data_IF_228498563631
#
_entry.id   IF_228498563631
#
_cell.length_a   1.000
_cell.length_b   1.000
_cell.length_c   1.000
_cell.angle_alpha   90.00
_cell.angle_beta   90.00
_cell.angle_gamma   90.00
#
_symmetry.space_group_name_H-M   'P 1'
#
loop_
_entity.id
_entity.type
_entity.pdbx_description
1 polymer ?
#
# COMPACT_ATOMS: atom_id res chain seq x y z
N UNK A 1 -9.25 -18.94 -22.27
CA UNK A 1 -8.24 -18.19 -23.08
C UNK A 1 -8.01 -17.04 -21.70
N UNK A 2 -9.00 -16.41 -21.27
CA UNK A 2 -8.81 -15.11 -20.14
C UNK A 2 -7.81 -15.24 -19.47
N UNK A 3 -7.72 -16.60 -18.83
CA UNK A 3 -6.67 -17.20 -17.75
C UNK A 3 -5.45 -17.19 -18.22
N UNK A 4 -4.68 -17.63 -19.20
CA UNK A 4 -3.54 -17.65 -19.41
C UNK A 4 -2.54 -16.16 -20.09
N UNK A 5 -4.19 -15.03 -20.67
CA UNK A 5 -3.51 -14.12 -20.80
C UNK A 5 -2.99 -13.02 -19.19
N UNK A 6 -3.95 -12.99 -18.51
CA UNK A 6 -3.52 -12.92 -16.83
C UNK A 6 -2.32 -13.73 -16.32
N UNK A 7 -2.26 -14.76 -16.73
CA UNK A 7 -1.07 -15.26 -16.39
C UNK A 7 0.57 -14.65 -16.60
N UNK A 8 0.15 -14.44 -18.24
CA UNK A 8 0.99 -14.36 -18.74
C UNK A 8 1.58 -12.43 -18.57
N UNK A 9 0.81 -11.63 -17.87
CA UNK A 9 0.59 -10.47 -17.58
C UNK A 9 1.58 -10.92 -16.40
N UNK A 10 1.40 -11.04 -15.33
CA UNK A 10 1.68 -11.54 -13.90
C UNK A 10 3.21 -11.82 -14.10
N UNK A 11 3.26 -12.55 -14.88
CA UNK A 11 4.70 -13.04 -15.35
C UNK A 11 5.74 -11.70 -15.58
N UNK A 12 5.19 -11.00 -16.79
CA UNK A 12 5.89 -10.07 -17.22
C UNK A 12 6.09 -8.90 -15.91
N UNK A 13 4.69 -8.17 -14.93
CA UNK A 13 4.86 -7.67 -14.22
C UNK A 13 5.93 -7.55 -13.27
N UNK A 14 5.88 -9.00 -12.93
CA UNK A 14 7.17 -9.42 -12.22
C UNK A 14 8.49 -9.40 -12.56
N UNK A 15 8.81 -10.00 -13.88
CA UNK A 15 10.14 -10.07 -14.52
C UNK A 15 10.55 -8.68 -14.78
N UNK A 16 9.89 -7.22 -14.64
CA UNK A 16 10.37 -5.77 -14.88
C UNK A 16 10.25 -5.47 -13.31
N UNK A 17 9.53 -5.82 -12.23
CA UNK A 17 10.06 -5.61 -10.92
C UNK A 17 11.52 -6.11 -10.50
N UNK A 18 11.43 -7.21 -11.13
CA UNK A 18 12.83 -8.43 -10.69
C UNK A 18 13.75 -7.24 -11.31
N UNK A 19 14.24 -7.06 -12.41
CA UNK A 19 14.85 -6.37 -12.81
C UNK A 19 15.53 -4.74 -12.35
N UNK A 20 14.38 -4.08 -12.22
CA UNK A 20 14.68 -2.71 -11.44
C UNK A 20 15.09 -3.20 -9.86
N UNK A 21 14.36 -4.12 -9.40
CA UNK A 21 15.47 -4.38 -7.90
C UNK A 21 16.90 -5.42 -8.02
N UNK A 22 17.27 -5.84 -9.10
CA UNK A 22 18.58 -6.62 -9.08
C UNK A 22 19.65 -4.75 -9.55
N UNK A 23 18.69 -3.93 -10.42
CA UNK A 23 19.31 -2.27 -10.99
C UNK A 23 19.42 -1.59 -9.32
N UNK A 24 18.60 -1.99 -8.54
CA UNK A 24 18.54 -0.81 -7.36
C UNK A 24 17.87 0.04 -7.43
N UNK A 25 16.78 0.15 -8.44
CA UNK A 25 15.84 1.33 -8.77
C UNK A 25 14.31 1.31 -7.50
N UNK A 26 14.67 1.34 -6.59
CA UNK A 26 13.42 1.70 -6.29
C UNK A 26 12.25 2.88 -6.39
N UNK A 27 13.05 3.93 -7.34
CA UNK A 27 12.15 4.53 -7.68
C UNK A 27 11.11 4.28 -9.11
N UNK A 28 12.07 3.32 -9.42
CA UNK A 28 11.49 2.88 -11.02
C UNK A 28 10.43 1.68 -10.38
N UNK A 29 10.47 0.76 -9.41
CA UNK A 29 9.73 -0.13 -8.74
C UNK A 29 8.35 0.79 -8.47
N UNK A 30 8.35 1.83 -7.63
CA UNK A 30 7.39 2.40 -7.05
C UNK A 30 6.31 2.65 -8.36
N UNK A 31 7.22 3.35 -9.21
CA UNK A 31 6.11 3.88 -10.50
C UNK A 31 5.68 2.77 -11.46
N UNK A 32 6.37 1.52 -10.99
CA UNK A 32 5.54 0.27 -12.34
C UNK A 32 4.37 -0.16 -11.03
N UNK A 33 4.70 -0.32 -9.64
CA UNK A 33 3.67 -0.73 -8.97
C UNK A 33 2.17 0.15 -8.92
N UNK A 34 2.69 1.43 -9.35
CA UNK A 34 1.82 2.34 -9.23
C UNK A 34 1.03 2.12 -10.54
N UNK A 35 1.57 2.03 -11.45
CA UNK A 35 1.06 1.88 -13.03
C UNK A 35 0.46 0.59 -13.00
N UNK A 36 0.67 0.01 -12.92
CA UNK A 36 0.06 -1.77 -12.47
C UNK A 36 -1.27 -1.35 -11.28
N UNK A 37 -0.98 -0.68 -10.25
CA UNK A 37 -2.39 -0.44 -9.85
C UNK A 37 -3.51 0.27 -10.20
N UNK A 38 -2.80 1.58 -10.75
CA UNK A 38 -3.90 1.90 -11.60
C UNK A 38 -4.95 1.37 -12.74
N UNK A 39 -4.03 0.49 -13.52
CA UNK A 39 -4.89 -0.44 -14.73
C UNK A 39 -5.35 -1.03 -14.21
N UNK A 40 -5.29 -1.97 -12.86
CA UNK A 40 -6.06 -2.87 -12.25
C UNK A 40 -7.34 -2.43 -12.31
N UNK A 41 -8.40 -3.25 -12.45
CA UNK A 41 -9.89 -3.48 -12.31
C UNK A 41 -10.27 -4.65 -11.38
N UNK A 42 -11.83 -4.67 -10.96
CA UNK A 42 -12.15 -5.11 -10.36
C UNK A 42 -11.77 -6.23 -9.18
N UNK A 43 -11.37 -7.18 -9.25
CA UNK A 43 -10.68 -8.13 -7.99
C UNK A 43 -9.73 -7.94 -8.31
N UNK A 44 -8.48 -8.05 -9.09
CA UNK A 44 -7.45 -7.85 -9.16
C UNK A 44 -6.61 -6.63 -8.28
N UNK A 45 -7.68 -5.48 -8.90
CA UNK A 45 -7.53 -4.25 -8.13
C UNK A 45 -7.92 -4.00 -6.05
N UNK A 46 -9.19 -5.57 -5.94
CA UNK A 46 -9.17 -5.68 -4.67
C UNK A 46 -7.88 -5.94 -3.75
N UNK A 47 -8.07 -7.03 -4.81
CA UNK A 47 -6.34 -8.06 -4.04
C UNK A 47 -4.99 -7.26 -3.80
N UNK A 48 -4.97 -6.56 -4.84
CA UNK A 48 -3.81 -5.50 -5.33
C UNK A 48 -3.57 -4.35 -3.96
N UNK A 49 -4.87 -3.98 -3.65
CA UNK A 49 -5.27 -3.12 -2.74
C UNK A 49 -4.59 -3.94 -1.23
N UNK A 50 -5.57 -5.03 -1.12
CA UNK A 50 -5.24 -5.27 0.01
C UNK A 50 -3.52 -5.83 0.50
N UNK A 51 -2.84 -5.99 -0.22
CA UNK A 51 -1.67 -6.58 -0.51
C UNK A 51 -0.35 -5.06 -0.41
N UNK A 52 -1.18 -4.13 -0.85
CA UNK A 52 -0.49 -3.09 -0.66
C UNK A 52 -0.74 -2.40 0.62
N UNK A 53 -2.25 -2.28 1.03
CA UNK A 53 -2.39 -2.15 2.43
C UNK A 53 -1.42 -3.23 3.68
N UNK A 54 -1.20 -4.31 3.28
CA UNK A 54 -0.10 -4.98 3.82
C UNK A 54 1.24 -4.64 3.89
N UNK A 55 1.96 -3.71 2.69
CA UNK A 55 2.81 -4.00 2.89
C UNK A 55 3.01 -2.45 3.49
N UNK A 56 1.83 -1.33 3.37
CA UNK A 56 1.79 -0.01 4.20
C UNK A 56 1.87 -0.61 5.67
N UNK A 57 0.84 -1.62 5.97
CA UNK A 57 1.33 -2.06 7.97
C UNK A 57 3.14 -2.56 7.82
N UNK A 58 3.24 -3.21 7.04
CA UNK A 58 4.59 -3.98 7.82
C UNK A 58 5.72 -2.62 7.87
N UNK A 59 5.62 -1.88 6.66
CA UNK A 59 6.47 -0.53 6.90
C UNK A 59 5.91 0.11 8.07
N UNK A 60 4.65 0.97 8.47
CA UNK A 60 4.14 1.18 9.73
C UNK A 60 4.95 0.03 11.09
N UNK A 61 4.92 -0.80 10.99
CA UNK A 61 4.86 -1.18 11.83
C UNK A 61 6.46 -1.13 11.94
N UNK A 62 7.38 -1.49 11.14
CA UNK A 62 8.90 -1.00 11.37
C UNK A 62 9.25 0.43 11.89
N UNK A 63 8.39 1.21 11.85
CA UNK A 63 8.80 2.49 11.79
C UNK A 63 8.24 2.74 13.46
N UNK A 64 7.24 2.53 13.69
CA UNK A 64 6.37 2.95 14.73
C UNK A 64 6.36 1.82 15.92
N UNK A 65 7.44 0.64 15.43
CA UNK A 65 7.36 -0.36 16.57
C UNK A 65 6.12 -0.64 17.27
N UNK A 66 6.46 -0.75 18.88
CA UNK A 66 5.30 -0.77 19.74
C UNK A 66 3.65 -0.34 19.55
N UNK A 67 4.16 1.14 19.16
CA UNK A 67 3.01 1.98 19.17
C UNK A 67 1.62 0.84 17.32
N UNK A 68 2.80 0.03 16.60
CA UNK A 68 1.66 -0.52 15.76
C UNK A 68 0.68 -1.21 16.26
N UNK A 69 0.85 -1.71 17.11
CA UNK A 69 -0.21 -2.38 18.46
C UNK A 69 -1.81 -1.41 18.75
N UNK A 70 -1.58 0.04 17.96
CA UNK A 70 -2.80 0.88 18.14
C UNK A 70 -3.37 0.51 17.41
N UNK A 71 -2.38 0.24 15.87
CA UNK A 71 -3.24 0.56 14.63
C UNK A 71 -4.23 -0.88 14.38
N UNK A 72 -3.19 -1.73 14.63
CA UNK A 72 -4.01 -2.95 14.52
C UNK A 72 -5.09 -3.21 15.57
N UNK A 73 -4.86 -2.38 17.05
CA UNK A 73 -6.26 -2.82 17.46
C UNK A 73 -7.67 -1.63 16.74
N UNK A 74 -7.30 -0.72 16.74
CA UNK A 74 -8.03 -0.19 15.69
C UNK A 74 -8.75 -0.85 14.32
N UNK A 75 -7.72 -1.00 14.02
CA UNK A 75 -8.66 -2.19 12.66
C UNK A 75 -9.65 -3.59 12.77
N UNK A 76 -9.21 -4.13 14.28
CA UNK A 76 -9.69 -5.31 15.23
C UNK A 76 -11.19 -4.53 15.41
N UNK A 77 -10.92 -3.30 16.04
CA UNK A 77 -12.34 -2.52 16.38
C UNK A 77 -13.51 -2.27 14.92
N UNK A 78 -13.03 -2.44 14.07
CA UNK A 78 -13.69 -2.34 12.86
C UNK A 78 -13.98 -0.49 12.20
N UNK A 79 -12.87 0.35 12.82
CA UNK A 79 -12.43 1.31 12.65
C UNK A 79 -12.29 1.23 10.79
N UNK A 80 -12.90 2.56 9.89
CA UNK A 80 -12.10 2.74 8.87
C UNK A 80 -11.54 3.08 8.25
N UNK A 81 -11.09 2.86 6.99
CA UNK A 81 -9.31 3.13 6.30
C UNK A 81 -9.23 4.76 6.74
N UNK A 82 -10.28 5.26 6.82
CA UNK A 82 -9.65 6.91 7.48
C UNK A 82 -9.50 7.06 8.78
N UNK A 83 -10.13 6.35 9.61
CA UNK A 83 -9.81 6.44 11.12
C UNK A 83 -8.00 5.68 11.67
N UNK A 84 -8.03 4.87 10.60
CA UNK A 84 -6.65 3.76 10.56
C UNK A 84 -5.94 5.02 9.73
N UNK A 85 -6.16 5.73 8.68
CA UNK A 85 -4.95 6.31 8.23
C UNK A 85 -4.69 7.95 9.26
N UNK A 86 -5.82 8.31 10.06
CA UNK A 86 -5.48 9.72 10.98
C UNK A 86 -4.94 8.82 12.22
N UNK A 87 -5.16 8.03 12.88
CA UNK A 87 -4.55 7.34 14.04
C UNK A 87 -2.35 6.88 13.17
N UNK A 88 -2.43 6.39 12.55
CA UNK A 88 -1.16 6.32 11.73
C UNK A 88 -0.67 8.07 11.27
N UNK A 89 -1.21 8.60 11.43
CA UNK A 89 -0.59 9.98 10.87
C UNK A 89 -0.38 10.78 12.28
N UNK A 90 -1.12 10.36 13.33
CA UNK A 90 -0.80 11.01 14.79
C UNK A 90 0.42 10.17 15.12
N UNK A 91 0.69 8.65 14.82
CA UNK A 91 1.48 7.89 15.49
C UNK A 91 3.15 8.36 14.78
N UNK A 92 2.79 8.79 13.60
CA UNK A 92 4.15 9.23 12.61
C UNK A 92 4.53 10.31 12.88
N UNK A 93 3.91 11.70 13.83
CA UNK A 93 3.90 12.85 14.05
C UNK A 93 4.99 12.33 15.58
N UNK A 94 4.56 11.64 16.19
CA UNK A 94 4.84 11.26 17.75
C UNK A 94 6.45 10.21 17.72
N UNK A 95 6.98 10.27 16.17
CA UNK A 95 8.13 9.76 15.96
C UNK A 95 9.55 10.47 16.05
N UNK A 96 10.08 10.05 17.03
CA UNK A 96 11.50 10.89 17.28
C UNK A 96 12.63 10.72 16.58
N UNK A 97 12.65 9.61 15.97
CA UNK A 97 13.82 8.85 15.13
C UNK A 97 13.53 9.78 13.35
N UNK A 98 14.07 10.62 13.17
CA UNK A 98 14.20 11.07 11.97
C UNK A 98 14.23 10.25 10.96
N UNK A 99 15.12 9.60 10.78
CA UNK A 99 15.45 8.86 9.29
C UNK A 99 13.84 8.02 9.60
N UNK A 100 13.03 6.72 10.52
CA UNK A 100 12.07 6.53 10.50
C UNK A 100 10.72 7.43 9.90
N UNK A 101 10.75 8.86 10.50
CA UNK A 101 9.79 10.08 10.45
C UNK A 101 9.91 10.34 8.77
N UNK A 102 11.08 10.59 8.01
CA UNK A 102 11.37 11.04 6.77
C UNK A 102 10.91 9.59 5.67
N UNK A 103 10.88 8.58 6.34
CA UNK A 103 10.78 7.25 5.37
C UNK A 103 9.13 6.70 5.79
N UNK A 104 8.66 7.33 7.05
CA UNK A 104 6.79 7.37 7.08
C UNK A 104 6.43 8.35 6.16
N UNK A 105 6.74 9.34 6.28
CA UNK A 105 6.30 10.91 5.50
C UNK A 105 6.17 10.79 3.64
N UNK A 106 7.60 10.19 3.54
CA UNK A 106 8.07 9.79 1.70
C UNK A 106 6.59 8.58 1.38
N UNK A 107 5.61 7.55 1.94
CA UNK A 107 5.26 6.84 2.03
C UNK A 107 3.57 6.95 2.64
N UNK A 108 3.60 7.81 3.08
CA UNK A 108 1.91 8.68 3.70
C UNK A 108 1.14 8.64 2.45
N UNK A 109 1.90 9.42 1.87
CA UNK A 109 0.71 10.01 0.59
C UNK A 109 0.36 8.93 -0.12
N UNK A 110 0.98 7.38 -0.70
CA UNK A 110 1.13 6.47 -0.99
C UNK A 110 -0.15 5.82 -0.45
N UNK A 111 0.24 5.32 0.63
CA UNK A 111 -0.50 4.17 1.69
C UNK A 111 -1.47 4.79 2.26
N UNK A 112 -1.63 6.57 2.04
CA UNK A 112 -3.44 7.02 2.49
C UNK A 112 -4.49 6.85 1.17
N UNK A 113 -3.27 7.14 -0.06
CA UNK A 113 -4.35 6.42 -1.38
C UNK A 113 -4.73 5.07 -1.54
N UNK A 114 -4.28 4.18 -0.85
CA UNK A 114 -4.03 3.09 -0.91
C UNK A 114 -5.42 2.41 0.09
N UNK A 115 -5.35 3.23 1.17
CA UNK A 115 -6.58 2.76 2.80
C UNK A 115 -8.36 3.88 1.98
N UNK A 116 -7.60 4.97 0.71
CA UNK A 116 -8.89 5.83 0.48
C UNK A 116 -9.65 5.07 -1.01
N UNK A 117 -8.66 4.42 -1.79
CA UNK A 117 -9.09 3.88 -3.21
C UNK A 117 -10.05 3.15 -2.57
N UNK A 118 -10.07 1.97 -2.18
CA UNK A 118 -11.40 1.52 -1.80
C UNK A 118 -12.92 1.71 -1.81
N UNK A 119 -12.85 3.30 -1.53
CA UNK A 119 -14.07 3.57 -1.17
C UNK A 119 -14.67 3.99 -2.86
N UNK A 120 -13.99 4.54 -3.33
CA UNK A 120 -14.03 5.64 -4.73
C UNK A 120 -14.74 4.47 -5.52
N UNK A 121 -14.59 3.49 -6.05
CA UNK A 121 -15.67 2.91 -7.11
C UNK A 121 -16.53 1.75 -5.82
N UNK A 122 -17.34 1.81 -5.39
CA UNK A 122 -17.92 1.08 -4.96
C UNK A 122 -19.31 1.83 -4.58
N UNK A 123 -19.22 3.20 -4.49
CA UNK A 123 -20.13 4.22 -4.84
C UNK A 123 -20.21 5.10 -6.15
N UNK A 124 -19.16 4.93 -7.12
CA UNK A 124 -19.49 4.94 -8.29
C UNK A 124 -20.16 3.63 -9.28
N UNK A 125 -20.30 2.90 -8.65
CA UNK A 125 -20.98 0.95 -9.03
C UNK A 125 -22.15 1.26 -8.96
N UNK A 126 -23.19 2.03 -8.53
CA UNK A 126 -24.25 2.03 -7.40
C UNK A 126 -25.12 2.46 -9.14
#
# INVERSE_FOLDING_TARGET
MKVLAKKSLELKQKTEIDKLKVEGNFAGIKARVNTFFEAATGETKVKATEELKGACRELYHDILGEKAAEVKALKESGATDSELAKKIDELIAGVTDEAKKAKAEEYKADCKKIYGKIILKIITAG
#
